data_IF_017985807481
#
_entry.id   IF_017985807481
#
_cell.length_a   1.000
_cell.length_b   1.000
_cell.length_c   1.000
_cell.angle_alpha   90.00
_cell.angle_beta   90.00
_cell.angle_gamma   90.00
#
_symmetry.space_group_name_H-M   'P 1'
#
loop_
_entity.id
_entity.type
_entity.pdbx_description
1 polymer ?
#
# COMPACT_ATOMS: atom_id res chain seq x y z
N UNK A 1 -2.81 -27.77 12.54
CA UNK A 1 -3.00 -26.71 13.24
C UNK A 1 -4.03 -26.14 13.21
N UNK A 2 -4.41 -24.79 13.31
CA UNK A 2 -5.61 -24.13 12.40
C UNK A 2 -4.78 -23.37 11.28
N UNK A 3 -5.88 -23.32 10.37
CA UNK A 3 -5.31 -23.20 8.63
C UNK A 3 -5.63 -21.77 8.46
N UNK A 4 -6.25 -20.80 9.06
CA UNK A 4 -6.99 -19.89 8.42
C UNK A 4 -6.98 -18.96 10.45
N UNK A 5 -6.78 -17.69 10.08
CA UNK A 5 -6.75 -16.84 11.15
C UNK A 5 -7.44 -15.40 11.23
N UNK A 6 -8.38 -14.90 11.91
CA UNK A 6 -8.77 -13.82 11.92
C UNK A 6 -8.82 -12.67 12.85
N UNK A 7 -7.97 -11.69 12.23
CA UNK A 7 -7.29 -11.27 13.75
C UNK A 7 -8.92 -10.33 13.45
N UNK A 8 -9.22 -9.95 14.72
CA UNK A 8 -10.64 -8.88 15.28
C UNK A 8 -10.77 -8.14 16.41
N UNK A 9 -10.88 -6.94 16.21
CA UNK A 9 -10.86 -5.72 17.18
C UNK A 9 -12.37 -6.60 17.49
N UNK A 10 -12.44 -6.42 19.34
CA UNK A 10 -13.29 -6.58 19.78
C UNK A 10 -14.84 -5.60 20.04
N UNK A 11 -14.67 -4.66 19.44
CA UNK A 11 -15.95 -3.41 19.33
C UNK A 11 -16.69 -3.38 17.88
N UNK A 12 -16.23 -4.52 16.48
CA UNK A 12 -16.56 -4.65 15.64
C UNK A 12 -18.05 -5.73 15.69
N UNK A 13 -18.96 -5.49 15.21
CA UNK A 13 -20.06 -6.37 15.19
C UNK A 13 -20.74 -6.62 13.87
N UNK A 14 -20.73 -7.60 13.02
CA UNK A 14 -21.15 -7.85 11.85
C UNK A 14 -22.36 -7.37 12.15
N UNK A 15 -23.07 -7.14 10.48
CA UNK A 15 -24.75 -6.74 10.91
C UNK A 15 -25.21 -7.64 9.82
N UNK A 16 -24.51 -8.08 9.40
CA UNK A 16 -25.34 -9.50 8.48
C UNK A 16 -24.73 -10.79 8.36
N UNK A 17 -25.56 -11.59 8.49
CA UNK A 17 -25.17 -13.10 8.64
C UNK A 17 -24.73 -14.07 7.73
N UNK A 18 -24.91 -12.88 6.12
CA UNK A 18 -24.46 -13.68 4.90
C UNK A 18 -22.78 -13.15 4.83
N UNK A 19 -22.22 -12.34 5.32
CA UNK A 19 -21.51 -12.46 5.72
C UNK A 19 -20.03 -13.32 6.49
N UNK A 20 -19.79 -14.50 5.80
CA UNK A 20 -19.70 -15.86 6.16
C UNK A 20 -17.80 -15.24 6.39
N UNK A 21 -17.25 -16.13 7.74
CA UNK A 21 -15.90 -15.62 8.01
C UNK A 21 -15.22 -16.87 7.16
N UNK A 22 -14.79 -16.96 6.46
CA UNK A 22 -14.10 -17.91 5.95
C UNK A 22 -12.30 -17.49 5.45
N UNK A 23 -11.51 -18.18 5.37
CA UNK A 23 -10.08 -17.81 4.80
C UNK A 23 -10.37 -18.58 2.83
N UNK A 24 -10.07 -17.24 2.21
CA UNK A 24 -9.44 -17.69 0.97
C UNK A 24 -8.06 -18.21 0.85
N UNK A 25 -7.33 -18.05 -0.17
CA UNK A 25 -6.14 -18.37 -0.44
C UNK A 25 -5.11 -17.58 -0.29
N UNK A 26 -6.24 -16.01 -0.56
CA UNK A 26 -5.60 -15.00 -0.63
C UNK A 26 -6.08 -14.25 0.80
N UNK A 27 -5.65 -13.05 1.19
CA UNK A 27 -6.01 -12.22 2.46
C UNK A 27 -6.74 -11.20 2.42
N UNK A 28 -7.89 -11.36 3.18
CA UNK A 28 -8.79 -10.90 2.84
C UNK A 28 -9.33 -9.54 4.15
N UNK A 29 -9.99 -8.24 3.72
CA UNK A 29 -10.20 -7.38 4.77
C UNK A 29 -12.19 -7.73 4.54
N UNK A 30 -12.62 -8.02 5.93
CA UNK A 30 -13.84 -7.83 6.15
C UNK A 30 -14.31 -6.48 6.51
N UNK A 31 -13.85 -5.72 7.47
CA UNK A 31 -14.20 -4.59 8.10
C UNK A 31 -14.20 -3.48 7.52
N UNK A 32 -14.63 -3.48 5.78
CA UNK A 32 -14.45 -1.94 5.22
C UNK A 32 -15.53 -1.39 5.34
N UNK A 33 -16.21 -1.76 5.81
CA UNK A 33 -17.81 -0.82 5.57
C UNK A 33 -18.38 -1.08 7.33
N UNK A 34 -17.80 0.32 8.18
CA UNK A 34 -18.47 0.75 9.12
C UNK A 34 -19.41 1.75 9.38
N UNK A 35 -20.15 1.38 10.51
CA UNK A 35 -21.32 2.45 10.77
C UNK A 35 -20.19 3.94 10.90
N UNK A 36 -19.74 4.06 11.68
CA UNK A 36 -19.10 5.46 12.28
C UNK A 36 -18.54 6.22 10.62
N UNK A 37 -17.88 5.29 10.23
CA UNK A 37 -17.58 5.80 8.87
C UNK A 37 -18.85 5.79 7.29
N UNK A 38 -19.74 5.95 7.90
CA UNK A 38 -21.30 5.81 7.54
C UNK A 38 -21.55 5.06 6.03
N UNK A 39 -20.84 3.35 6.75
CA UNK A 39 -20.44 2.59 5.71
C UNK A 39 -19.62 2.91 4.27
N UNK A 40 -18.66 4.10 4.66
CA UNK A 40 -17.83 3.84 3.50
C UNK A 40 -16.57 3.35 3.95
N UNK A 41 -15.78 3.47 2.15
CA UNK A 41 -14.11 3.17 3.17
C UNK A 41 -13.75 4.38 3.15
N UNK A 42 -12.65 4.72 4.31
CA UNK A 42 -12.28 5.60 4.96
C UNK A 42 -10.79 5.89 3.72
N UNK A 43 -10.46 4.92 3.03
CA UNK A 43 -9.34 4.79 1.94
C UNK A 43 -9.42 3.49 1.15
N UNK A 44 -9.20 3.53 0.22
CA UNK A 44 -9.21 2.16 -0.73
C UNK A 44 -8.05 1.16 -0.33
N UNK A 45 -6.99 1.35 0.59
CA UNK A 45 -6.20 0.94 0.95
C UNK A 45 -5.87 0.06 2.38
N UNK A 46 -7.30 0.25 3.19
CA UNK A 46 -7.77 0.53 4.43
C UNK A 46 -7.72 -1.20 4.88
N UNK A 47 -6.95 -1.51 5.80
CA UNK A 47 -6.97 -2.92 6.14
C UNK A 47 -6.45 -3.10 7.11
N UNK A 48 -7.15 -2.73 8.70
CA UNK A 48 -7.51 -2.65 9.87
C UNK A 48 -8.25 -3.33 9.81
N UNK A 49 -8.93 -3.60 11.49
CA UNK A 49 -10.28 -3.92 12.22
C UNK A 49 -10.11 -5.28 12.01
N UNK A 50 -10.61 -5.87 10.98
CA UNK A 50 -11.10 -7.49 10.39
C UNK A 50 -10.70 -7.68 9.48
N UNK A 51 -9.70 -8.34 9.78
CA UNK A 51 -8.73 -9.42 8.58
C UNK A 51 -8.74 -10.73 8.88
N UNK A 52 -8.31 -11.24 7.51
CA UNK A 52 -8.38 -13.12 7.57
C UNK A 52 -7.16 -13.11 6.79
N UNK A 53 -6.33 -14.19 6.99
CA UNK A 53 -5.54 -15.17 6.33
C UNK A 53 -5.55 -16.62 6.71
N UNK A 54 -5.19 -17.14 5.66
CA UNK A 54 -4.26 -18.50 5.78
C UNK A 54 -3.22 -18.45 6.32
N UNK A 55 -2.77 -19.82 7.19
CA UNK A 55 -1.85 -19.84 7.59
C UNK A 55 -0.28 -19.31 6.80
N UNK A 56 -0.66 -19.92 5.66
CA UNK A 56 0.95 -19.95 4.69
C UNK A 56 0.93 -18.74 4.22
N UNK A 57 -0.40 -17.98 4.45
CA UNK A 57 -0.64 -16.67 3.95
C UNK A 57 0.48 -15.53 4.95
N UNK A 58 0.12 -15.78 5.84
CA UNK A 58 0.87 -14.64 7.16
C UNK A 58 1.97 -15.58 7.33
N UNK A 59 2.12 -16.57 7.47
CA UNK A 59 3.70 -16.93 7.41
C UNK A 59 4.44 -16.32 6.30
N UNK A 60 4.02 -16.35 5.39
CA UNK A 60 4.57 -15.70 3.83
C UNK A 60 5.25 -13.95 4.32
N UNK A 61 4.10 -13.65 4.90
CA UNK A 61 3.98 -12.15 5.19
C UNK A 61 5.20 -11.97 6.66
N UNK A 62 5.25 -12.58 7.05
CA UNK A 62 6.18 -12.69 8.18
C UNK A 62 5.19 -12.10 9.83
N UNK A 63 3.96 -12.66 9.19
CA UNK A 63 3.07 -11.66 10.35
C UNK A 63 2.99 -10.17 10.31
N UNK A 64 2.47 -9.58 11.03
CA UNK A 64 2.31 -8.26 12.14
C UNK A 64 3.70 -7.98 12.18
N UNK A 65 4.12 -6.70 12.21
CA UNK A 65 5.29 -6.21 13.07
C UNK A 65 5.35 -5.94 14.56
N UNK A 66 6.20 -6.27 15.08
CA UNK A 66 5.84 -6.52 16.58
C UNK A 66 6.50 -5.06 17.01
N UNK A 67 7.11 -3.60 16.52
CA UNK A 67 7.53 -2.53 16.78
C UNK A 67 6.07 -1.15 16.92
N UNK A 68 5.27 -1.39 16.36
CA UNK A 68 4.42 -0.54 16.72
C UNK A 68 3.07 -0.71 17.82
N UNK A 69 4.02 0.27 18.94
CA UNK A 69 3.30 0.16 20.45
C UNK A 69 2.73 1.77 20.66
N UNK A 70 2.05 1.59 20.70
CA UNK A 70 0.72 2.69 20.93
C UNK A 70 -0.29 3.15 19.72
N UNK A 71 -1.09 3.89 19.42
CA UNK A 71 -1.63 4.07 18.55
C UNK A 71 -1.06 4.39 16.80
N UNK A 72 -1.67 3.28 15.78
CA UNK A 72 -1.75 3.62 14.48
C UNK A 72 -0.16 3.04 13.70
N UNK A 73 -0.74 2.24 12.35
CA UNK A 73 0.63 2.35 11.38
C UNK A 73 0.68 0.92 11.27
N UNK A 74 0.52 -0.12 12.09
CA UNK A 74 0.38 -1.31 12.03
C UNK A 74 -0.34 -1.99 11.23
N UNK A 75 -1.78 -1.65 10.69
CA UNK A 75 -2.16 -2.35 9.79
C UNK A 75 -1.92 -2.07 8.44
N UNK A 76 -1.37 -0.59 8.28
CA UNK A 76 -0.90 0.33 6.26
C UNK A 76 0.53 -0.70 6.93
N UNK A 77 1.48 -1.17 7.76
CA UNK A 77 2.71 -2.30 7.91
C UNK A 77 1.73 -3.38 6.94
N UNK A 78 0.78 -3.65 7.45
CA UNK A 78 0.46 -5.33 7.65
C UNK A 78 -0.02 -4.92 5.79
N UNK A 79 -1.34 -4.67 5.79
CA UNK A 79 -1.49 -4.13 4.06
C UNK A 79 -0.15 -3.81 3.11
N UNK A 80 0.92 -3.52 3.66
CA UNK A 80 2.26 -3.10 2.47
C UNK A 80 2.78 -4.50 2.18
N UNK A 81 2.97 -5.35 3.27
CA UNK A 81 3.27 -6.54 3.65
C UNK A 81 2.89 -7.91 2.55
N UNK A 82 1.72 -7.46 3.01
CA UNK A 82 0.61 -8.35 2.30
C UNK A 82 0.54 -7.81 0.72
N UNK A 83 0.76 -6.70 0.05
CA UNK A 83 0.31 -6.38 -0.86
C UNK A 83 1.60 -6.00 -2.06
N UNK A 84 2.33 -5.51 -1.19
CA UNK A 84 3.33 -4.84 -2.15
C UNK A 84 4.84 -6.03 -1.42
N UNK A 85 4.68 -6.72 -0.56
CA UNK A 85 5.66 -7.67 -0.17
C UNK A 85 5.56 -8.88 -1.33
N UNK A 86 4.36 -9.35 -0.42
CA UNK A 86 3.79 -10.89 -0.77
C UNK A 86 3.35 -11.16 -2.05
N UNK A 87 2.66 -9.86 -2.94
CA UNK A 87 1.69 -9.64 -3.97
C UNK A 87 0.58 -9.97 -4.00
N UNK A 88 -0.15 -10.10 -2.70
CA UNK A 88 -1.48 -10.68 -3.02
C UNK A 88 -2.18 -8.99 -3.36
N UNK A 89 -3.45 -9.56 -3.76
CA UNK A 89 -4.84 -8.54 -4.23
C UNK A 89 -5.28 -8.33 -2.71
N UNK A 90 -5.61 -6.94 -2.68
CA UNK A 90 -6.88 -6.88 -2.02
C UNK A 90 -8.15 -7.39 -2.17
N UNK A 91 -8.81 -8.06 -1.57
CA UNK A 91 -10.15 -8.53 -1.34
C UNK A 91 -10.91 -7.94 -0.07
N UNK A 92 -12.80 -7.58 -0.32
CA UNK A 92 -13.42 -7.35 0.65
C UNK A 92 -14.48 -8.94 0.08
N UNK A 93 -15.75 -8.98 1.17
CA UNK A 93 -17.18 -9.04 0.77
C UNK A 93 -17.96 -8.05 0.03
N UNK A 94 -18.83 -8.46 -0.48
CA UNK A 94 -19.45 -7.47 -1.37
C UNK A 94 -20.07 -6.51 -0.24
N UNK A 95 -19.94 -4.90 -0.30
CA UNK A 95 -20.34 -4.48 0.31
C UNK A 95 -21.84 -4.75 1.41
N UNK A 96 -22.83 -4.49 0.36
CA UNK A 96 -24.11 -5.26 1.13
C UNK A 96 -24.01 -6.41 2.10
N UNK A 97 -22.90 -6.76 2.34
CA UNK A 97 -22.81 -7.91 3.15
C UNK A 97 -21.44 -7.54 4.26
N UNK A 98 -20.86 -6.88 4.13
CA UNK A 98 -19.84 -6.46 4.94
C UNK A 98 -19.99 -5.22 5.47
N UNK A 99 -21.37 -5.07 6.37
CA UNK A 99 -21.60 -3.79 6.96
C UNK A 99 -21.20 -4.16 8.59
N UNK A 100 -20.58 -3.22 9.39
CA UNK A 100 -20.54 -3.43 10.62
C UNK A 100 -20.52 -2.19 11.59
N UNK A 101 -20.97 -2.67 12.66
CA UNK A 101 -21.17 -2.21 13.84
C UNK A 101 -19.90 -1.89 14.75
N UNK A 102 -19.85 -0.55 15.08
CA UNK A 102 -18.78 -0.36 15.91
C UNK A 102 -19.12 -0.17 17.59
N UNK A 103 -18.97 -0.93 18.73
CA UNK A 103 -19.28 -0.92 19.89
C UNK A 103 -18.76 0.43 20.53
N UNK A 104 -19.46 1.38 20.87
CA UNK A 104 -19.14 2.67 21.63
C UNK A 104 -17.99 2.79 22.08
N UNK A 105 -16.93 2.77 22.46
CA UNK A 105 -15.99 3.32 23.71
C UNK A 105 -15.48 4.37 23.42
N UNK A 106 -14.69 5.05 24.68
CA UNK A 106 -13.88 6.01 24.89
C UNK A 106 -13.02 5.69 24.24
N UNK A 107 -11.68 6.94 23.63
CA UNK A 107 -10.70 6.24 23.61
C UNK A 107 -9.49 6.30 24.60
N UNK A 108 -8.86 5.12 24.99
CA UNK A 108 -8.20 4.46 26.03
C UNK A 108 -6.79 5.78 25.92
N UNK A 109 -7.21 6.12 26.98
CA UNK A 109 -5.84 7.13 27.92
C UNK A 109 -4.31 6.47 27.17
N UNK A 110 -4.55 5.00 27.77
CA UNK A 110 -2.94 4.08 27.52
C UNK A 110 -2.66 4.00 26.06
N UNK A 111 -3.25 4.44 24.83
CA UNK A 111 -3.14 4.08 23.53
C UNK A 111 -2.52 5.40 22.70
N UNK A 112 -1.34 6.12 23.33
CA UNK A 112 -1.10 7.09 23.08
C UNK A 112 -1.04 6.87 21.48
N UNK A 113 -0.47 8.21 21.03
CA UNK A 113 -0.53 8.39 19.17
C UNK A 113 1.53 7.79 19.67
N UNK A 114 1.71 6.73 18.27
CA UNK A 114 2.88 6.14 19.12
C UNK A 114 3.47 7.46 17.22
N UNK A 115 4.56 7.99 18.04
CA UNK A 115 5.52 9.12 17.49
C UNK A 115 6.27 8.51 16.38
N UNK A 116 6.47 7.15 16.32
CA UNK A 116 7.11 7.05 15.48
C UNK A 116 6.50 6.00 14.14
N UNK A 117 5.22 5.68 14.25
CA UNK A 117 4.30 4.94 13.18
C UNK A 117 4.85 5.44 11.88
N UNK A 118 4.69 6.58 11.52
CA UNK A 118 4.98 7.06 9.86
C UNK A 118 6.57 7.02 9.21
N UNK A 119 7.43 6.74 10.31
CA UNK A 119 8.86 6.28 10.00
C UNK A 119 8.93 5.00 9.88
N UNK A 120 8.49 4.20 10.87
CA UNK A 120 8.08 2.99 10.92
C UNK A 120 7.42 2.09 9.42
N UNK A 121 6.31 2.59 9.22
CA UNK A 121 5.53 2.46 7.99
C UNK A 121 6.50 2.84 6.83
N UNK A 122 7.06 3.84 6.59
CA UNK A 122 7.88 4.46 5.37
C UNK A 122 9.04 3.26 5.33
N UNK A 123 9.84 2.79 6.46
CA UNK A 123 10.62 1.65 6.68
C UNK A 123 10.23 0.37 6.66
N UNK A 124 9.19 0.07 6.31
CA UNK A 124 8.54 -1.11 6.61
C UNK A 124 9.37 -2.42 5.81
N UNK A 125 9.50 -2.20 4.52
CA UNK A 125 10.78 -2.80 3.72
C UNK A 125 12.06 -3.59 4.25
N UNK A 126 12.37 -2.46 5.01
CA UNK A 126 13.69 -2.51 5.68
C UNK A 126 13.80 -3.57 7.29
N UNK A 127 12.54 -3.53 7.36
CA UNK A 127 12.56 -4.38 8.47
C UNK A 127 11.43 -5.64 8.59
N UNK A 128 10.57 -5.75 7.69
CA UNK A 128 9.60 -6.64 7.65
C UNK A 128 10.38 -8.31 7.97
N UNK A 129 11.80 -8.13 7.15
CA UNK A 129 12.37 -9.70 6.95
C UNK A 129 12.64 -10.38 8.39
N UNK A 130 13.12 -9.45 9.84
CA UNK A 130 13.47 -9.86 11.07
C UNK A 130 12.50 -9.17 11.95
N UNK A 131 11.47 -8.34 12.03
CA UNK A 131 10.62 -8.05 12.42
C UNK A 131 9.26 -8.51 12.28
N UNK A 132 8.86 -9.40 13.21
CA UNK A 132 7.43 -10.13 12.86
C UNK A 132 7.15 -11.49 13.77
N UNK A 133 6.77 -12.28 13.12
CA UNK A 133 6.42 -13.81 13.28
C UNK A 133 7.87 -14.54 14.04
N UNK A 134 8.78 -14.07 13.35
CA UNK A 134 10.03 -14.91 13.32
C UNK A 134 10.96 -14.47 14.52
N UNK A 135 10.76 -13.31 15.01
CA UNK A 135 10.99 -12.68 16.09
C UNK A 135 10.11 -12.71 17.22
N UNK A 136 8.89 -12.86 16.86
CA UNK A 136 8.14 -12.42 18.51
C UNK A 136 8.62 -13.26 19.95
N UNK A 137 8.91 -11.90 20.70
CA UNK A 137 9.23 -12.46 21.67
C UNK A 137 7.87 -12.29 22.70
N UNK A 138 7.51 -12.94 23.57
CA UNK A 138 6.69 -13.07 24.72
C UNK A 138 6.22 -14.35 25.93
N UNK A 139 5.87 -14.28 27.34
CA UNK A 139 6.03 -14.88 27.58
C UNK A 139 4.66 -15.59 28.37
N UNK A 140 4.52 -16.78 28.47
CA UNK A 140 2.97 -17.04 29.00
C UNK A 140 2.99 -16.77 30.08
N UNK A 141 1.97 -16.03 30.70
CA UNK A 141 1.56 -16.00 31.64
C UNK A 141 0.40 -17.00 32.73
N UNK A 142 -0.79 -17.22 31.54
CA UNK A 142 -1.78 -17.57 31.78
C UNK A 142 -2.82 -18.25 30.75
N UNK A 143 -3.18 -19.40 30.90
CA UNK A 143 -4.66 -19.75 29.70
C UNK A 143 -5.64 -20.39 30.81
N UNK A 144 -6.44 -19.65 30.69
CA UNK A 144 -7.76 -20.07 31.00
C UNK A 144 -9.15 -19.76 30.03
N UNK A 145 -9.62 -21.41 30.10
CA UNK A 145 -10.92 -21.52 29.20
C UNK A 145 -11.77 -21.42 29.55
N UNK A 146 -12.65 -20.12 28.90
CA UNK A 146 -14.19 -20.09 29.11
C UNK A 146 -14.73 -21.17 28.70
N UNK A 147 -16.39 -21.12 28.57
CA UNK A 147 -17.16 -21.90 27.73
C UNK A 147 -17.38 -21.42 26.39
N UNK A 148 -16.92 -20.30 26.51
CA UNK A 148 -17.04 -19.02 24.87
C UNK A 148 -15.70 -18.88 24.68
N UNK A 149 -14.82 -18.90 24.95
CA UNK A 149 -13.49 -18.47 24.37
C UNK A 149 -12.32 -18.83 25.53
N UNK A 150 -11.15 -18.67 24.41
CA UNK A 150 -9.57 -18.73 25.58
C UNK A 150 -9.37 -17.86 25.45
N UNK A 151 -9.19 -17.38 27.18
CA UNK A 151 -8.17 -16.28 27.71
C UNK A 151 -6.93 -16.21 27.03
N UNK A 152 -5.99 -15.82 27.21
CA UNK A 152 -4.41 -16.44 26.71
C UNK A 152 -3.55 -14.75 27.60
N UNK A 153 -3.30 -15.07 28.57
CA UNK A 153 -2.65 -13.53 28.84
C UNK A 153 -0.93 -13.76 29.00
N UNK A 154 -0.05 -12.82 28.20
CA UNK A 154 0.93 -12.64 27.92
C UNK A 154 1.78 -11.60 28.57
N UNK A 155 3.11 -11.76 28.70
CA UNK A 155 3.84 -10.66 28.67
C UNK A 155 4.39 -10.65 27.61
N UNK A 156 4.57 -9.38 26.92
CA UNK A 156 5.15 -9.00 25.41
C UNK A 156 6.66 -8.92 25.54
N UNK A 157 7.02 -8.77 26.34
CA UNK A 157 8.88 -8.27 27.03
C UNK A 157 9.00 -6.93 26.26
N UNK A 158 8.34 -5.77 26.10
CA UNK A 158 8.37 -4.75 25.71
C UNK A 158 9.87 -3.89 25.79
N UNK A 159 10.92 -4.50 26.56
CA UNK A 159 12.06 -3.97 27.93
C UNK A 159 13.10 -4.62 26.36
N UNK A 160 12.88 -5.71 25.32
CA UNK A 160 13.49 -6.52 24.85
C UNK A 160 13.27 -6.51 23.16
N UNK A 161 12.70 -5.43 22.69
CA UNK A 161 12.32 -4.81 21.53
C UNK A 161 13.78 -4.85 20.73
N UNK A 162 13.37 -4.64 19.16
CA UNK A 162 14.16 -4.13 18.21
C UNK A 162 14.77 -2.82 18.91
N UNK A 163 15.81 -2.39 18.75
CA UNK A 163 16.32 -0.50 18.98
C UNK A 163 15.81 0.00 17.60
N UNK A 164 15.12 1.37 17.70
CA UNK A 164 14.48 1.94 17.19
C UNK A 164 15.70 2.38 15.64
N UNK A 165 17.30 2.65 15.83
CA UNK A 165 18.28 2.49 15.23
C UNK A 165 18.01 1.24 14.00
N UNK A 166 17.86 -0.12 14.12
CA UNK A 166 17.89 -0.70 13.58
C UNK A 166 16.50 -0.81 12.59
N UNK A 167 15.72 -0.55 12.77
CA UNK A 167 14.12 0.23 12.10
C UNK A 167 14.63 0.76 11.15
N UNK A 168 14.92 2.30 11.71
CA UNK A 168 14.61 3.44 11.06
C UNK A 168 15.62 3.81 10.46
N UNK A 169 15.45 4.56 9.37
CA UNK A 169 16.67 5.33 7.92
C UNK A 169 17.47 6.75 9.23
N UNK A 170 18.45 6.65 9.74
CA UNK A 170 19.37 7.51 10.50
C UNK A 170 18.77 9.00 10.41
N UNK A 171 18.53 9.35 9.02
CA UNK A 171 18.50 10.57 8.67
C UNK A 171 17.09 11.14 9.01
N UNK A 172 16.10 10.64 8.88
CA UNK A 172 14.96 11.58 9.03
C UNK A 172 14.42 12.07 10.31
N UNK A 173 13.88 13.11 10.13
CA UNK A 173 12.90 13.57 11.51
C UNK A 173 11.95 13.17 11.64
N UNK A 174 11.52 13.24 12.87
CA UNK A 174 10.27 12.35 13.78
C UNK A 174 9.04 13.98 13.15
N UNK A 175 8.35 13.65 12.19
CA UNK A 175 7.30 14.95 12.12
C UNK A 175 5.75 14.27 12.91
N UNK A 176 5.30 15.40 13.16
CA UNK A 176 3.84 15.66 13.76
C UNK A 176 3.02 14.89 12.44
N UNK A 177 1.85 14.29 12.69
CA UNK A 177 0.62 13.91 11.96
C UNK A 177 0.29 15.25 11.28
N UNK A 178 0.16 16.40 11.65
CA UNK A 178 0.10 17.64 10.28
C UNK A 178 1.37 17.89 9.71
N UNK A 179 2.57 17.88 10.51
CA UNK A 179 3.85 18.26 9.33
C UNK A 179 4.33 17.09 8.44
N UNK A 180 3.76 15.66 8.58
CA UNK A 180 3.48 14.74 7.37
C UNK A 180 2.05 14.94 6.93
N UNK A 181 1.41 15.17 6.42
CA UNK A 181 0.54 15.53 5.72
C UNK A 181 0.36 16.76 4.86
N UNK A 182 1.37 17.79 5.60
CA UNK A 182 1.41 19.27 4.91
C UNK A 182 2.68 18.71 3.92
N UNK A 183 3.67 17.55 4.15
CA UNK A 183 4.47 17.39 3.38
C UNK A 183 4.17 16.30 2.57
N UNK A 184 3.13 15.61 2.47
CA UNK A 184 2.66 14.68 1.63
C UNK A 184 1.84 15.63 0.21
N UNK A 185 1.23 16.26 1.25
CA UNK A 185 -0.14 17.31 0.11
C UNK A 185 1.14 18.22 -0.86
N UNK A 186 2.27 18.61 0.22
CA UNK A 186 3.32 19.36 -0.89
C UNK A 186 4.20 19.12 -2.12
N UNK A 187 4.24 17.49 -1.76
CA UNK A 187 4.78 16.69 -2.46
C UNK A 187 3.81 16.56 -3.58
N UNK A 188 2.60 15.66 -3.19
CA UNK A 188 1.21 15.81 -4.49
C UNK A 188 1.29 16.85 -5.39
N UNK A 189 1.04 18.13 -4.95
CA UNK A 189 1.43 18.97 -5.43
C UNK A 189 2.57 19.65 -6.29
N UNK A 190 3.57 19.34 -6.11
CA UNK A 190 4.56 19.19 -6.97
C UNK A 190 4.92 17.95 -8.04
N UNK A 191 4.72 17.06 -7.38
CA UNK A 191 4.08 15.77 -8.56
C UNK A 191 3.06 16.26 -9.69
N UNK A 192 2.24 17.18 -9.12
CA UNK A 192 1.38 17.67 -10.21
C UNK A 192 1.53 18.71 -11.51
N UNK A 193 2.44 19.60 -10.47
CA UNK A 193 3.16 20.38 -11.15
C UNK A 193 4.02 19.62 -12.58
N UNK A 194 5.21 18.73 -11.75
CA UNK A 194 6.10 18.19 -13.19
C UNK A 194 5.24 17.66 -14.12
N UNK A 195 4.31 16.34 -13.75
CA UNK A 195 3.60 15.72 -14.60
C UNK A 195 3.12 17.16 -15.73
N UNK A 196 2.08 18.32 -15.17
CA UNK A 196 2.23 19.40 -16.63
C UNK A 196 2.65 19.93 -16.82
N UNK A 197 3.76 19.96 -16.14
CA UNK A 197 5.13 21.01 -17.24
C UNK A 197 5.79 19.34 -18.31
N UNK A 198 5.76 18.44 -18.02
CA UNK A 198 6.28 17.09 -18.70
C UNK A 198 5.26 17.02 -19.94
N UNK A 199 3.91 16.90 -19.58
CA UNK A 199 2.65 17.39 -20.19
C UNK A 199 2.92 18.14 -21.69
N UNK A 200 2.99 19.30 -21.05
CA UNK A 200 3.32 20.74 -22.54
C UNK A 200 4.44 20.63 -22.46
N UNK A 201 5.64 20.11 -22.00
CA UNK A 201 6.70 19.95 -23.05
C UNK A 201 6.33 18.64 -24.46
N UNK A 202 5.74 17.44 -23.64
CA UNK A 202 5.03 16.33 -24.74
C UNK A 202 4.45 17.42 -26.17
N UNK A 203 3.31 17.69 -25.46
CA UNK A 203 2.88 19.42 -26.57
C UNK A 203 3.62 19.63 -27.84
N UNK A 204 4.46 20.23 -27.08
CA UNK A 204 5.35 21.42 -27.59
C UNK A 204 6.15 20.36 -28.97
N UNK A 205 6.69 19.43 -28.63
CA UNK A 205 7.56 18.59 -28.98
C UNK A 205 6.86 17.94 -30.26
N UNK A 206 5.58 17.15 -29.82
CA UNK A 206 4.70 17.39 -30.99
C UNK A 206 4.47 18.18 -31.95
N UNK A 207 3.87 19.74 -31.58
CA UNK A 207 3.11 20.73 -32.47
C UNK A 207 4.53 20.77 -33.66
N UNK A 208 5.70 20.98 -32.94
CA UNK A 208 7.20 21.18 -33.54
C UNK A 208 7.32 20.06 -34.64
N UNK A 209 6.90 18.79 -33.92
CA UNK A 209 7.21 17.78 -34.96
C UNK A 209 6.33 17.73 -36.26
N UNK A 210 5.07 18.23 -35.75
CA UNK A 210 4.11 18.22 -37.16
C UNK A 210 4.30 19.92 -37.87
N UNK A 211 4.92 20.64 -37.01
CA UNK A 211 5.35 22.05 -38.13
C UNK A 211 6.75 21.56 -38.78
N UNK A 212 7.69 20.72 -38.23
CA UNK A 212 9.08 20.26 -39.33
C UNK A 212 7.95 19.18 -40.16
N UNK A 213 7.48 18.57 -40.14
CA UNK A 213 6.60 17.38 -41.26
C UNK A 213 6.10 18.65 -42.32
N UNK A 214 5.06 19.53 -41.76
CA UNK A 214 4.74 20.27 -42.56
C UNK A 214 5.54 21.59 -43.18
N UNK A 215 6.79 21.70 -42.87
CA UNK A 215 7.97 22.68 -43.28
C UNK A 215 8.52 21.73 -44.61
N UNK A 216 9.02 20.77 -44.31
CA UNK A 216 9.59 19.52 -45.13
C UNK A 216 8.76 19.44 -46.30
N UNK A 217 7.37 18.98 -46.13
CA UNK A 217 6.51 19.02 -47.11
C UNK A 217 6.38 19.44 -48.19
N UNK A 218 6.34 21.26 -47.57
CA UNK A 218 6.72 22.33 -48.39
C UNK A 218 7.51 22.71 -49.77
N UNK A 219 8.59 22.64 -48.49
CA UNK A 219 9.86 22.74 -48.96
C UNK A 219 9.92 21.47 -50.28
N UNK A 220 9.44 20.33 -49.74
CA UNK A 220 9.19 19.25 -51.33
C UNK A 220 8.35 20.07 -52.11
N UNK A 221 7.56 20.12 -52.31
CA UNK A 221 6.70 20.91 -52.98
C UNK A 221 7.08 21.96 -53.94
N UNK A 222 7.86 23.20 -52.97
CA UNK A 222 9.05 24.20 -53.76
C UNK A 222 10.19 23.76 -54.62
N UNK A 223 10.71 22.07 -54.30
CA UNK A 223 11.82 21.82 -55.56
C UNK A 223 11.50 21.06 -56.65
N UNK A 224 10.19 21.04 -56.44
CA UNK A 224 9.31 20.10 -57.46
C UNK A 224 8.52 20.90 -58.74
N UNK A 225 8.85 22.58 -58.32
CA UNK A 225 7.96 23.40 -59.23
C UNK A 225 9.07 24.36 -59.85
N UNK A 226 10.29 24.16 -59.59
CA UNK A 226 11.62 24.66 -60.39
C UNK A 226 12.70 23.96 -60.15
N UNK A 227 12.63 23.51 -61.90
CA UNK A 227 13.97 23.28 -62.44
C UNK A 227 13.25 21.43 -62.81
N UNK A 228 14.27 21.43 -64.03
CA UNK A 228 14.15 20.78 -65.66
C UNK A 228 14.22 19.12 -66.00
N UNK A 229 13.55 18.48 -66.86
CA UNK A 229 13.87 17.20 -67.70
C UNK A 229 15.15 17.10 -67.64
N UNK A 230 15.73 15.09 -67.05
CA UNK A 230 16.64 15.27 -67.45
C UNK A 230 16.58 13.28 -66.56
N UNK A 231 16.92 12.55 -67.61
CA UNK A 231 17.40 11.14 -67.70
C UNK A 231 18.55 10.65 -66.56
N UNK A 232 17.69 9.65 -66.19
CA UNK A 232 18.26 8.40 -66.14
C UNK A 232 19.75 8.03 -64.92
N UNK A 233 19.99 7.20 -64.23
CA UNK A 233 20.74 5.86 -63.71
C UNK A 233 20.41 5.33 -62.67
N UNK A 234 19.98 3.57 -62.78
CA UNK A 234 20.11 2.67 -61.74
C UNK A 234 21.69 2.47 -61.59
N UNK A 235 21.55 2.50 -60.17
CA UNK A 235 22.79 1.58 -59.49
C UNK A 235 22.00 1.19 -58.70
N UNK A 236 22.46 -0.73 -59.35
CA UNK A 236 21.75 -1.73 -58.15
C UNK A 236 23.60 -2.23 -57.31
N UNK A 237 23.09 -2.65 -55.75
CA UNK A 237 24.21 -3.03 -54.61
C UNK A 237 23.62 -3.73 -54.07
N UNK A 238 23.33 -5.38 -53.93
CA UNK A 238 22.96 -6.19 -53.47
C UNK A 238 24.36 -6.12 -52.21
N UNK A 239 23.43 -6.16 -50.95
CA UNK A 239 23.85 -7.67 -50.07
C UNK A 239 23.60 -7.69 -48.77
N UNK A 240 23.13 -8.80 -48.32
CA UNK A 240 22.43 -9.50 -47.09
C UNK A 240 23.76 -9.46 -46.17
N UNK A 241 23.86 -9.45 -44.82
CA UNK A 241 23.95 -10.38 -44.20
C UNK A 241 23.79 -9.87 -42.43
N UNK A 242 23.22 -10.91 -41.69
CA UNK A 242 22.95 -10.92 -40.09
C UNK A 242 22.35 -9.57 -39.24
#
# INVERSE_FOLDING_TARGET
GFDCFFFHDVDLVAENDENIYECLEIPRHYSGYIDIFNYTLLYDTIFGGITAFSAEAFEKINGYSNEYWGWGGEDDDLERRTMDGAKYNLTRPAPEKSHYKMIKHDHEASNQVNPYRKKLLKAWKKHADFDGLNNLNYELIERNNDVFFKNITVDLKYSERIPLEQLLDEDEPILTDQESQDLDNYYLIMRSIIIFINLILIFYLIKNMKFFKKFHMKNKKKSELNGPSGEARRISLTRNIC
#
